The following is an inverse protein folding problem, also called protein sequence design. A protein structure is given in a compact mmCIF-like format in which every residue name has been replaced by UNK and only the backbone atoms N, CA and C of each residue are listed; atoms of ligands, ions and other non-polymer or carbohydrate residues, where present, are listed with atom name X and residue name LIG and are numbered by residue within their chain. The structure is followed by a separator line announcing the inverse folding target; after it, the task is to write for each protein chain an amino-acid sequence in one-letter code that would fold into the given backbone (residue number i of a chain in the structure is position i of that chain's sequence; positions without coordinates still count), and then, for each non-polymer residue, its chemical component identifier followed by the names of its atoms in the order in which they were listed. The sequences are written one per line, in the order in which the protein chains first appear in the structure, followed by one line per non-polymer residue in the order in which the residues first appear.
data_IF_158434893964
#
_entry.id   IF_158434893964
#
_cell.length_a   1.000
_cell.length_b   1.000
_cell.length_c   1.000
_cell.angle_alpha   90.00
_cell.angle_beta   90.00
_cell.angle_gamma   90.00
#
_symmetry.space_group_name_H-M   'P 1'
#
loop_
_entity.id
_entity.type
_entity.pdbx_description
1 polymer ?
2 non-polymer ?
3 non-polymer ?
4 water ?
#
# COMPACT_ATOMS: atom_id res chain seq x y z
N UNK A 1 -21.17 15.05 12.94
CA UNK A 1 -19.98 14.55 13.64
C UNK A 1 -18.70 15.22 13.12
N UNK A 2 -17.77 15.59 14.03
CA UNK A 2 -16.52 16.30 13.72
C UNK A 2 -15.55 15.55 12.77
N UNK A 3 -15.71 14.23 12.65
CA UNK A 3 -14.89 13.44 11.73
C UNK A 3 -15.19 13.76 10.26
N UNK A 4 -16.34 14.40 9.99
CA UNK A 4 -16.70 14.76 8.61
C UNK A 4 -16.28 16.18 8.24
N UNK A 5 -15.69 16.94 9.19
CA UNK A 5 -15.23 18.33 8.96
C UNK A 5 -14.12 18.37 7.90
N UNK A 6 -13.93 19.50 7.16
CA UNK A 6 -12.89 19.51 6.12
C UNK A 6 -11.49 19.17 6.61
N UNK A 7 -10.74 18.45 5.75
CA UNK A 7 -9.37 18.03 5.99
C UNK A 7 -8.47 19.25 6.15
N UNK A 8 -7.39 19.11 6.94
CA UNK A 8 -6.44 20.20 7.14
C UNK A 8 -5.53 20.18 5.90
N UNK A 9 -5.69 21.18 5.01
CA UNK A 9 -4.93 21.32 3.77
C UNK A 9 -3.42 21.45 4.03
N UNK A 10 -3.04 22.19 5.09
CA UNK A 10 -1.62 22.34 5.44
C UNK A 10 -1.06 20.99 5.90
N UNK A 11 -1.83 20.21 6.68
CA UNK A 11 -1.37 18.90 7.12
C UNK A 11 -0.97 18.03 5.92
N UNK A 12 -1.84 17.92 4.93
CA UNK A 12 -1.58 17.15 3.71
C UNK A 12 -0.31 17.61 3.00
N UNK A 13 -0.12 18.93 2.87
CA UNK A 13 1.09 19.47 2.22
C UNK A 13 2.36 19.12 3.03
N UNK A 14 2.27 19.18 4.38
CA UNK A 14 3.39 18.82 5.24
C UNK A 14 3.75 17.32 5.07
N UNK A 15 2.75 16.44 5.00
CA UNK A 15 3.00 15.00 4.81
C UNK A 15 3.71 14.69 3.48
N UNK A 16 3.34 15.39 2.40
CA UNK A 16 3.98 15.21 1.10
C UNK A 16 5.49 15.57 1.23
N UNK A 17 5.77 16.68 1.89
CA UNK A 17 7.16 17.15 2.06
C UNK A 17 7.92 16.17 2.96
N UNK A 18 7.28 15.78 4.08
CA UNK A 18 7.91 14.86 5.02
C UNK A 18 8.23 13.51 4.33
N UNK A 19 7.29 13.01 3.49
CA UNK A 19 7.50 11.79 2.72
C UNK A 19 8.74 11.90 1.81
N UNK A 20 8.92 13.05 1.12
CA UNK A 20 10.10 13.30 0.28
C UNK A 20 11.36 13.17 1.10
N UNK A 21 11.39 13.83 2.27
CA UNK A 21 12.59 13.85 3.11
C UNK A 21 12.88 12.49 3.71
N UNK A 22 11.85 11.79 4.22
CA UNK A 22 12.08 10.47 4.81
C UNK A 22 12.59 9.47 3.80
N UNK A 23 12.04 9.48 2.58
CA UNK A 23 12.46 8.57 1.51
C UNK A 23 13.88 8.90 1.07
N UNK A 24 14.17 10.20 0.89
CA UNK A 24 15.50 10.63 0.48
C UNK A 24 16.59 10.34 1.50
N UNK A 25 16.33 10.65 2.79
CA UNK A 25 17.35 10.56 3.85
C UNK A 25 17.38 9.31 4.70
N UNK A 26 16.22 8.66 4.84
CA UNK A 26 16.02 7.59 5.80
C UNK A 26 15.58 8.26 7.09
N UNK A 27 14.89 7.53 7.98
CA UNK A 27 14.37 8.11 9.20
C UNK A 27 15.40 8.83 10.08
N UNK A 28 16.52 8.13 10.39
CA UNK A 28 17.50 8.67 11.31
C UNK A 28 18.17 9.95 10.81
N UNK A 29 18.54 10.04 9.53
CA UNK A 29 19.17 11.25 8.99
C UNK A 29 18.17 12.37 8.75
N UNK A 30 16.89 12.04 8.52
CA UNK A 30 15.87 13.08 8.28
C UNK A 30 15.71 13.94 9.51
N UNK A 31 15.43 15.21 9.33
CA UNK A 31 15.24 16.11 10.46
C UNK A 31 14.04 17.00 10.23
N UNK A 32 13.45 17.47 11.34
CA UNK A 32 12.33 18.39 11.30
C UNK A 32 12.80 19.71 10.68
N UNK A 33 14.09 20.10 10.85
CA UNK A 33 14.58 21.35 10.22
C UNK A 33 14.49 21.31 8.70
N UNK A 34 14.92 20.22 8.08
CA UNK A 34 14.80 20.10 6.62
C UNK A 34 13.33 20.08 6.17
N UNK A 35 12.47 19.38 6.92
CA UNK A 35 11.06 19.29 6.54
C UNK A 35 10.44 20.69 6.62
N UNK A 36 10.68 21.45 7.72
CA UNK A 36 10.19 22.82 7.85
C UNK A 36 10.73 23.68 6.68
N UNK A 37 12.03 23.56 6.38
CA UNK A 37 12.68 24.30 5.28
C UNK A 37 11.95 24.12 3.94
N UNK A 38 11.73 22.87 3.58
CA UNK A 38 11.14 22.48 2.30
C UNK A 38 9.65 22.73 2.23
N UNK A 39 8.97 22.73 3.38
CA UNK A 39 7.52 22.98 3.43
C UNK A 39 7.20 24.47 3.37
N UNK A 40 8.21 25.31 3.61
CA UNK A 40 8.03 26.76 3.61
C UNK A 40 7.24 27.25 4.82
N UNK A 41 7.22 26.43 5.88
CA UNK A 41 6.53 26.76 7.11
C UNK A 41 7.56 26.95 8.17
N UNK A 42 7.21 27.71 9.21
CA UNK A 42 8.16 27.88 10.28
C UNK A 42 8.23 26.56 11.03
N UNK A 43 9.35 26.32 11.71
CA UNK A 43 9.48 25.11 12.51
C UNK A 43 8.43 25.08 13.65
N UNK A 44 8.10 26.20 14.36
CA UNK A 44 7.04 26.11 15.38
C UNK A 44 5.69 25.67 14.77
N UNK A 45 5.34 26.13 13.54
CA UNK A 45 4.09 25.71 12.86
C UNK A 45 4.13 24.20 12.57
N UNK A 46 5.30 23.69 12.12
CA UNK A 46 5.46 22.26 11.88
C UNK A 46 5.21 21.48 13.19
N UNK A 47 5.77 21.97 14.33
CA UNK A 47 5.57 21.34 15.65
C UNK A 47 4.14 21.47 16.19
N UNK A 48 3.40 22.52 15.77
CA UNK A 48 1.97 22.66 16.15
C UNK A 48 1.14 21.52 15.53
N UNK A 49 1.55 21.03 14.35
CA UNK A 49 0.85 19.94 13.65
C UNK A 49 1.38 18.57 14.11
N UNK A 50 2.71 18.44 14.28
CA UNK A 50 3.33 17.15 14.64
C UNK A 50 4.29 17.40 15.77
N UNK A 51 3.96 16.89 16.96
CA UNK A 51 4.79 17.14 18.14
C UNK A 51 6.12 16.38 18.13
N UNK A 52 6.28 15.34 17.27
CA UNK A 52 7.56 14.64 17.18
C UNK A 52 7.85 14.14 15.76
N UNK A 53 9.15 13.88 15.46
CA UNK A 53 9.58 13.33 14.16
C UNK A 53 8.96 11.93 14.00
N UNK A 54 8.90 11.14 15.09
CA UNK A 54 8.28 9.79 15.02
C UNK A 54 6.80 9.88 14.68
N UNK A 55 6.06 10.82 15.31
CA UNK A 55 4.62 10.94 15.01
C UNK A 55 4.48 11.28 13.51
N UNK A 56 5.35 12.20 13.01
CA UNK A 56 5.28 12.59 11.60
C UNK A 56 5.58 11.39 10.67
N UNK A 57 6.58 10.59 11.01
CA UNK A 57 6.92 9.43 10.20
C UNK A 57 5.72 8.46 10.15
N UNK A 58 5.16 8.16 11.31
CA UNK A 58 4.03 7.24 11.34
C UNK A 58 2.81 7.80 10.57
N UNK A 59 2.61 9.12 10.58
CA UNK A 59 1.52 9.76 9.83
C UNK A 59 1.79 9.63 8.32
N UNK A 60 3.06 9.75 7.91
CA UNK A 60 3.48 9.60 6.49
C UNK A 60 3.20 8.12 6.07
N UNK A 61 3.69 7.18 6.89
CA UNK A 61 3.49 5.76 6.58
C UNK A 61 1.98 5.47 6.44
N UNK A 62 1.17 5.96 7.39
CA UNK A 62 -0.27 5.71 7.35
C UNK A 62 -0.94 6.30 6.10
N UNK A 63 -0.56 7.50 5.69
CA UNK A 63 -1.12 8.13 4.50
C UNK A 63 -0.89 7.19 3.29
N UNK A 64 0.33 6.65 3.14
CA UNK A 64 0.66 5.74 2.01
C UNK A 64 -0.09 4.42 2.15
N UNK A 65 -0.12 3.84 3.34
CA UNK A 65 -0.84 2.57 3.60
C UNK A 65 -2.34 2.73 3.27
N UNK A 66 -2.96 3.82 3.76
CA UNK A 66 -4.39 4.08 3.53
C UNK A 66 -4.71 4.23 2.04
N UNK A 67 -3.79 4.84 1.27
CA UNK A 67 -3.91 5.00 -0.18
C UNK A 67 -4.03 3.60 -0.83
N UNK A 68 -3.14 2.69 -0.45
CA UNK A 68 -3.16 1.36 -1.03
C UNK A 68 -4.37 0.56 -0.54
N UNK A 69 -4.58 0.49 0.77
CA UNK A 69 -5.62 -0.34 1.38
C UNK A 69 -7.00 0.12 0.95
N UNK A 70 -7.24 1.45 0.90
CA UNK A 70 -8.54 1.94 0.43
C UNK A 70 -8.75 1.61 -1.05
N UNK A 71 -7.68 1.66 -1.85
CA UNK A 71 -7.76 1.32 -3.27
C UNK A 71 -8.13 -0.13 -3.45
N UNK A 72 -7.53 -1.02 -2.66
CA UNK A 72 -7.83 -2.45 -2.75
C UNK A 72 -9.28 -2.69 -2.29
N UNK A 73 -9.66 -2.14 -1.16
CA UNK A 73 -11.05 -2.35 -0.67
C UNK A 73 -12.06 -1.81 -1.67
N UNK A 74 -11.86 -0.60 -2.18
CA UNK A 74 -12.80 -0.05 -3.16
C UNK A 74 -12.93 -0.93 -4.40
N UNK A 75 -11.82 -1.53 -4.84
CA UNK A 75 -11.80 -2.45 -5.99
C UNK A 75 -12.70 -3.65 -5.72
N UNK A 76 -12.61 -4.17 -4.49
CA UNK A 76 -13.39 -5.35 -4.11
C UNK A 76 -14.90 -5.09 -4.00
N UNK A 77 -15.31 -3.82 -3.86
CA UNK A 77 -16.73 -3.47 -3.74
C UNK A 77 -17.35 -3.13 -5.09
N UNK A 78 -16.52 -3.07 -6.15
CA UNK A 78 -17.05 -2.67 -7.48
C UNK A 78 -17.99 -3.70 -8.10
N UNK A 79 -17.73 -5.00 -7.89
CA UNK A 79 -18.50 -6.09 -8.50
C UNK A 79 -18.26 -7.37 -7.73
N UNK A 80 -19.28 -8.27 -7.76
CA UNK A 80 -19.15 -9.59 -7.15
C UNK A 80 -18.85 -10.63 -8.22
N UNK A 81 -18.59 -10.18 -9.48
CA UNK A 81 -18.12 -11.09 -10.55
C UNK A 81 -16.64 -11.21 -10.21
N UNK A 82 -16.26 -12.35 -9.59
CA UNK A 82 -14.92 -12.48 -9.03
C UNK A 82 -13.80 -12.33 -10.02
N UNK A 83 -13.97 -12.83 -11.27
CA UNK A 83 -12.92 -12.67 -12.26
C UNK A 83 -12.67 -11.16 -12.52
N UNK A 84 -13.76 -10.39 -12.54
CA UNK A 84 -13.65 -8.96 -12.78
C UNK A 84 -13.08 -8.23 -11.59
N UNK A 85 -13.56 -8.50 -10.35
CA UNK A 85 -12.97 -7.75 -9.24
C UNK A 85 -11.52 -8.15 -8.96
N UNK A 86 -11.11 -9.38 -9.36
CA UNK A 86 -9.70 -9.77 -9.27
C UNK A 86 -8.88 -8.80 -10.11
N UNK A 87 -9.33 -8.49 -11.35
CA UNK A 87 -8.56 -7.52 -12.14
C UNK A 87 -8.58 -6.12 -11.51
N UNK A 88 -9.74 -5.65 -11.04
CA UNK A 88 -9.83 -4.30 -10.48
C UNK A 88 -8.85 -4.17 -9.29
N UNK A 89 -8.76 -5.22 -8.46
CA UNK A 89 -7.91 -5.20 -7.26
C UNK A 89 -6.43 -5.30 -7.60
N UNK A 90 -6.07 -6.22 -8.51
CA UNK A 90 -4.65 -6.34 -8.93
C UNK A 90 -4.25 -5.04 -9.63
N UNK A 91 -5.14 -4.46 -10.47
CA UNK A 91 -4.87 -3.19 -11.15
C UNK A 91 -4.60 -2.10 -10.11
N UNK A 92 -5.46 -2.04 -9.07
CA UNK A 92 -5.31 -0.98 -8.02
C UNK A 92 -3.91 -1.06 -7.36
N UNK A 93 -3.45 -2.28 -7.12
CA UNK A 93 -2.15 -2.55 -6.53
C UNK A 93 -1.01 -2.11 -7.44
N UNK A 94 -1.07 -2.48 -8.73
CA UNK A 94 -0.02 -2.05 -9.65
C UNK A 94 -0.03 -0.53 -9.85
N UNK A 95 -1.24 0.07 -9.90
CA UNK A 95 -1.43 1.51 -10.06
C UNK A 95 -0.78 2.22 -8.88
N UNK A 96 -0.98 1.69 -7.66
CA UNK A 96 -0.37 2.27 -6.46
C UNK A 96 1.17 2.24 -6.52
N UNK A 97 1.75 1.07 -6.79
CA UNK A 97 3.20 0.92 -6.72
C UNK A 97 3.89 1.72 -7.82
N UNK A 98 3.22 1.91 -8.97
CA UNK A 98 3.77 2.69 -10.06
C UNK A 98 3.64 4.19 -9.79
N UNK A 99 2.48 4.63 -9.27
CA UNK A 99 2.19 6.05 -9.04
C UNK A 99 2.83 6.57 -7.75
N UNK A 100 2.66 5.81 -6.66
CA UNK A 100 3.15 6.19 -5.33
C UNK A 100 4.42 5.42 -5.00
N UNK A 101 5.51 5.82 -5.69
CA UNK A 101 6.84 5.20 -5.54
C UNK A 101 7.36 5.31 -4.10
N UNK A 102 7.12 6.47 -3.45
CA UNK A 102 7.57 6.64 -2.04
C UNK A 102 6.79 5.67 -1.15
N UNK A 103 5.49 5.52 -1.42
CA UNK A 103 4.65 4.59 -0.68
C UNK A 103 5.12 3.16 -0.86
N UNK A 104 5.46 2.78 -2.11
CA UNK A 104 5.99 1.44 -2.38
C UNK A 104 7.23 1.19 -1.54
N UNK A 105 8.18 2.14 -1.54
CA UNK A 105 9.41 1.97 -0.80
C UNK A 105 9.18 1.89 0.69
N UNK A 106 8.34 2.79 1.22
CA UNK A 106 8.06 2.81 2.66
C UNK A 106 7.34 1.57 3.16
N UNK A 107 6.50 0.95 2.32
CA UNK A 107 5.73 -0.23 2.75
C UNK A 107 6.46 -1.55 2.48
N UNK A 108 7.01 -1.70 1.26
CA UNK A 108 7.59 -2.95 0.77
C UNK A 108 9.09 -3.05 0.89
N UNK A 109 9.79 -1.92 1.08
CA UNK A 109 11.23 -1.93 1.25
C UNK A 109 11.63 -1.16 2.52
N UNK A 110 10.86 -1.29 3.61
CA UNK A 110 11.13 -0.54 4.84
C UNK A 110 12.39 -1.06 5.56
N UNK A 111 13.31 -0.14 5.89
CA UNK A 111 14.60 -0.41 6.56
C UNK A 111 14.65 0.17 7.98
N UNK A 112 13.52 0.70 8.50
CA UNK A 112 13.49 1.29 9.85
C UNK A 112 13.14 0.21 10.90
N UNK A 113 14.07 -0.74 11.09
CA UNK A 113 13.93 -1.91 11.97
C UNK A 113 14.08 -1.57 13.47
N UNK A 114 14.70 -0.41 13.78
CA UNK A 114 14.95 0.06 15.14
C UNK A 114 13.64 0.42 15.88
N UNK A 115 12.53 0.57 15.12
CA UNK A 115 11.23 0.92 15.66
C UNK A 115 10.23 -0.20 15.29
N UNK A 116 9.97 -1.13 16.23
CA UNK A 116 9.04 -2.24 15.96
C UNK A 116 7.63 -1.84 15.50
N UNK A 117 7.16 -0.63 15.90
CA UNK A 117 5.81 -0.18 15.52
C UNK A 117 5.70 0.04 14.00
N UNK A 118 6.82 0.39 13.35
CA UNK A 118 6.84 0.58 11.88
C UNK A 118 6.53 -0.75 11.18
N UNK A 119 7.27 -1.82 11.51
CA UNK A 119 7.04 -3.13 10.92
C UNK A 119 5.63 -3.63 11.26
N UNK A 120 5.15 -3.30 12.48
CA UNK A 120 3.82 -3.74 12.88
C UNK A 120 2.77 -3.05 12.04
N UNK A 121 2.94 -1.74 11.74
CA UNK A 121 1.95 -1.05 10.90
C UNK A 121 1.85 -1.66 9.51
N UNK A 122 2.99 -2.09 8.97
CA UNK A 122 3.00 -2.78 7.67
C UNK A 122 2.28 -4.15 7.77
N UNK A 123 2.57 -4.93 8.80
CA UNK A 123 1.90 -6.23 9.00
C UNK A 123 0.39 -6.08 9.18
N UNK A 124 -0.05 -5.15 10.05
CA UNK A 124 -1.52 -5.00 10.27
C UNK A 124 -2.25 -4.57 8.97
N UNK A 125 -1.62 -3.71 8.15
CA UNK A 125 -2.20 -3.30 6.87
C UNK A 125 -2.22 -4.47 5.91
N UNK A 126 -1.14 -5.29 5.88
CA UNK A 126 -1.07 -6.48 5.00
C UNK A 126 -2.13 -7.47 5.35
N UNK A 127 -2.32 -7.68 6.66
CA UNK A 127 -3.34 -8.53 7.21
C UNK A 127 -4.71 -7.99 6.87
N UNK A 128 -4.91 -6.65 6.78
CA UNK A 128 -6.22 -6.12 6.39
C UNK A 128 -6.58 -6.57 4.94
N UNK A 129 -5.59 -6.56 4.02
CA UNK A 129 -5.83 -7.02 2.66
C UNK A 129 -6.07 -8.53 2.63
N UNK A 130 -5.24 -9.31 3.36
CA UNK A 130 -5.46 -10.77 3.40
C UNK A 130 -6.86 -11.05 3.98
N UNK A 131 -7.24 -10.35 5.07
CA UNK A 131 -8.55 -10.57 5.71
C UNK A 131 -9.68 -10.29 4.74
N UNK A 132 -9.56 -9.21 3.93
CA UNK A 132 -10.61 -8.84 2.98
C UNK A 132 -10.78 -9.95 1.94
N UNK A 133 -9.65 -10.48 1.44
CA UNK A 133 -9.65 -11.60 0.47
C UNK A 133 -10.23 -12.89 1.10
N UNK A 134 -9.74 -13.25 2.32
CA UNK A 134 -10.26 -14.38 3.09
C UNK A 134 -11.80 -14.27 3.25
N UNK A 135 -12.32 -13.08 3.59
CA UNK A 135 -13.79 -12.92 3.76
C UNK A 135 -14.51 -13.26 2.46
N UNK A 136 -13.95 -12.85 1.29
CA UNK A 136 -14.59 -13.18 0.01
C UNK A 136 -14.49 -14.65 -0.33
N UNK A 137 -13.30 -15.24 -0.18
CA UNK A 137 -13.12 -16.67 -0.48
C UNK A 137 -14.04 -17.53 0.41
N UNK A 138 -14.14 -17.21 1.71
CA UNK A 138 -14.99 -17.99 2.62
C UNK A 138 -16.43 -17.93 2.19
N UNK A 139 -16.90 -16.73 1.86
CA UNK A 139 -18.28 -16.49 1.45
C UNK A 139 -18.65 -17.07 0.08
N UNK A 140 -17.70 -17.03 -0.90
CA UNK A 140 -17.98 -17.43 -2.28
C UNK A 140 -17.48 -18.80 -2.67
N UNK A 141 -16.99 -19.59 -1.71
CA UNK A 141 -16.53 -20.94 -1.98
C UNK A 141 -16.96 -21.86 -0.86
N UNK A 142 -16.75 -23.16 -1.08
CA UNK A 142 -17.04 -24.22 -0.10
C UNK A 142 -15.85 -24.54 0.77
N UNK A 143 -14.80 -23.69 0.74
CA UNK A 143 -13.62 -23.89 1.56
C UNK A 143 -13.92 -23.52 3.01
N UNK A 144 -13.45 -24.36 3.93
CA UNK A 144 -13.61 -24.09 5.36
C UNK A 144 -12.58 -23.00 5.75
N UNK A 145 -12.69 -22.33 6.92
CA UNK A 145 -11.76 -21.22 7.22
C UNK A 145 -10.26 -21.48 7.03
N UNK A 146 -9.72 -22.64 7.47
CA UNK A 146 -8.28 -22.92 7.36
C UNK A 146 -7.82 -22.91 5.90
N UNK A 147 -8.57 -23.59 5.04
CA UNK A 147 -8.24 -23.68 3.61
C UNK A 147 -8.43 -22.33 2.93
N UNK A 148 -9.50 -21.59 3.28
CA UNK A 148 -9.75 -20.26 2.69
C UNK A 148 -8.61 -19.32 3.06
N UNK A 149 -8.13 -19.39 4.32
CA UNK A 149 -7.07 -18.50 4.75
C UNK A 149 -5.75 -18.80 4.04
N UNK A 150 -5.45 -20.09 3.84
CA UNK A 150 -4.19 -20.46 3.16
C UNK A 150 -4.19 -19.93 1.71
N UNK A 151 -5.32 -20.08 1.00
CA UNK A 151 -5.50 -19.58 -0.38
C UNK A 151 -5.46 -18.06 -0.40
N UNK A 152 -6.09 -17.38 0.59
CA UNK A 152 -6.02 -15.91 0.63
C UNK A 152 -4.55 -15.44 0.75
N UNK A 153 -3.75 -16.10 1.60
CA UNK A 153 -2.33 -15.76 1.79
C UNK A 153 -1.57 -16.01 0.46
N UNK A 154 -1.84 -17.15 -0.16
CA UNK A 154 -1.21 -17.51 -1.43
C UNK A 154 -1.52 -16.51 -2.52
N UNK A 155 -2.80 -16.10 -2.62
CA UNK A 155 -3.26 -15.13 -3.62
C UNK A 155 -2.65 -13.76 -3.44
N UNK A 156 -2.68 -13.23 -2.22
CA UNK A 156 -2.07 -11.94 -1.95
C UNK A 156 -0.54 -12.00 -2.17
N UNK A 157 0.10 -13.03 -1.63
CA UNK A 157 1.55 -13.18 -1.76
C UNK A 157 2.00 -13.32 -3.20
N UNK A 158 1.29 -14.13 -3.97
CA UNK A 158 1.61 -14.34 -5.39
C UNK A 158 1.52 -12.98 -6.14
N UNK A 159 0.49 -12.19 -5.85
CA UNK A 159 0.22 -10.86 -6.44
C UNK A 159 1.33 -9.88 -6.09
N UNK A 160 1.72 -9.81 -4.80
CA UNK A 160 2.79 -8.96 -4.36
C UNK A 160 4.08 -9.39 -5.04
N UNK A 161 4.34 -10.71 -5.13
CA UNK A 161 5.57 -11.22 -5.74
C UNK A 161 5.66 -10.92 -7.22
N UNK A 162 4.56 -11.07 -7.97
CA UNK A 162 4.59 -10.76 -9.41
C UNK A 162 4.88 -9.28 -9.62
N UNK A 163 4.21 -8.43 -8.82
CA UNK A 163 4.37 -6.96 -8.93
C UNK A 163 5.76 -6.52 -8.57
N UNK A 164 6.33 -7.08 -7.48
CA UNK A 164 7.66 -6.71 -7.06
C UNK A 164 8.67 -7.18 -8.06
N UNK A 165 8.45 -8.36 -8.67
CA UNK A 165 9.35 -8.81 -9.72
C UNK A 165 9.34 -7.79 -10.88
N UNK A 166 8.13 -7.43 -11.35
CA UNK A 166 7.96 -6.50 -12.46
C UNK A 166 8.66 -5.17 -12.18
N UNK A 167 8.41 -4.58 -10.99
CA UNK A 167 8.99 -3.28 -10.64
C UNK A 167 10.50 -3.40 -10.47
N UNK A 168 10.97 -4.45 -9.77
CA UNK A 168 12.42 -4.66 -9.59
C UNK A 168 13.18 -5.01 -10.88
N UNK A 169 12.49 -5.52 -11.93
CA UNK A 169 13.07 -5.82 -13.23
C UNK A 169 12.98 -4.60 -14.19
N UNK A 170 12.70 -3.40 -13.62
CA UNK A 170 12.57 -2.14 -14.35
C UNK A 170 11.44 -2.16 -15.40
N UNK A 171 10.31 -2.79 -15.05
CA UNK A 171 9.12 -2.81 -15.92
C UNK A 171 9.40 -3.35 -17.33
N UNK A 172 9.82 -4.62 -17.46
CA UNK A 172 10.18 -5.16 -18.79
C UNK A 172 9.02 -5.34 -19.77
N UNK A 173 7.80 -5.32 -19.24
CA UNK A 173 6.55 -5.39 -20.01
C UNK A 173 5.68 -4.24 -19.50
N UNK A 174 4.63 -3.89 -20.26
CA UNK A 174 3.77 -2.80 -19.83
C UNK A 174 3.06 -3.15 -18.52
N UNK A 175 2.64 -2.14 -17.76
CA UNK A 175 1.86 -2.37 -16.55
C UNK A 175 0.56 -3.13 -16.92
N UNK A 176 -0.10 -2.79 -18.04
CA UNK A 176 -1.33 -3.54 -18.40
C UNK A 176 -1.06 -5.02 -18.62
N UNK A 177 0.10 -5.36 -19.28
CA UNK A 177 0.47 -6.77 -19.50
C UNK A 177 0.80 -7.47 -18.17
N UNK A 178 1.55 -6.78 -17.28
CA UNK A 178 1.93 -7.33 -15.98
C UNK A 178 0.67 -7.62 -15.12
N UNK A 179 -0.28 -6.66 -15.10
CA UNK A 179 -1.56 -6.83 -14.37
C UNK A 179 -2.33 -8.00 -15.00
N UNK A 180 -2.51 -7.97 -16.32
CA UNK A 180 -3.29 -9.04 -16.95
C UNK A 180 -2.65 -10.43 -16.75
N UNK A 181 -1.34 -10.52 -16.87
CA UNK A 181 -0.64 -11.78 -16.65
C UNK A 181 -0.84 -12.32 -15.25
N UNK A 182 -0.75 -11.43 -14.25
CA UNK A 182 -0.93 -11.78 -12.84
C UNK A 182 -2.37 -12.26 -12.61
N UNK A 183 -3.35 -11.53 -13.18
CA UNK A 183 -4.77 -11.83 -13.02
C UNK A 183 -5.07 -13.18 -13.67
N UNK A 184 -4.59 -13.40 -14.90
CA UNK A 184 -4.87 -14.67 -15.59
C UNK A 184 -4.29 -15.85 -14.82
N UNK A 185 -3.08 -15.67 -14.24
CA UNK A 185 -2.49 -16.76 -13.46
C UNK A 185 -3.28 -16.98 -12.18
N UNK A 186 -3.70 -15.89 -11.50
CA UNK A 186 -4.50 -16.01 -10.27
C UNK A 186 -5.86 -16.68 -10.56
N UNK A 187 -6.44 -16.39 -11.70
CA UNK A 187 -7.75 -16.94 -12.02
C UNK A 187 -7.70 -18.38 -12.53
N UNK A 188 -6.88 -18.61 -13.54
CA UNK A 188 -6.83 -19.89 -14.25
C UNK A 188 -5.71 -20.85 -13.88
N UNK A 189 -4.72 -20.37 -13.13
CA UNK A 189 -3.56 -21.15 -12.72
C UNK A 189 -2.70 -21.62 -13.88
N UNK A 190 -1.77 -22.55 -13.59
CA UNK A 190 -0.91 -23.08 -14.63
C UNK A 190 -1.69 -23.74 -15.74
N UNK A 191 -2.88 -24.32 -15.42
CA UNK A 191 -3.68 -25.02 -16.43
C UNK A 191 -4.13 -24.12 -17.59
N UNK A 192 -4.20 -22.78 -17.37
CA UNK A 192 -4.66 -21.88 -18.44
C UNK A 192 -3.57 -20.97 -19.01
N UNK A 193 -2.29 -21.29 -18.78
CA UNK A 193 -1.18 -20.53 -19.35
C UNK A 193 -1.22 -20.76 -20.91
N UNK A 194 -1.05 -19.73 -21.78
CA UNK A 194 -1.16 -19.99 -23.25
C UNK A 194 -0.22 -21.10 -23.72
N UNK A 195 -0.74 -22.03 -24.53
CA UNK A 195 0.03 -23.18 -25.03
C UNK A 195 0.52 -22.93 -26.46
X LIG B 1 -15.82 -21.05 -13.97
X LIG B 1 -15.70 -20.36 -15.21
X LIG B 1 -16.31 -20.11 -12.88
X LIG B 1 -16.53 -18.94 -13.13
X LIG B 1 -16.46 -20.64 -11.66
X LIG B 1 -16.73 -19.86 -10.46
X LIG B 1 -15.48 -19.15 -9.97
X LIG B 1 -15.68 -18.50 -8.63
X LIG B 1 -16.12 -17.35 -8.54
X LIG B 1 -15.29 -19.22 -7.57
X LIG B 1 -15.12 -18.66 -6.25
X LIG B 1 -13.71 -18.12 -6.03
X LIG B 1 -13.72 -17.07 -4.54
X LIG B 1 -13.17 -15.53 -5.18
X LIG B 1 -12.83 -15.38 -6.33
X LIG B 1 -13.12 -14.44 -4.15
X LIG B 1 -11.85 -13.60 -4.28
X LIG B 1 -12.10 -12.34 -5.11
X LIG B 1 -10.87 -11.68 -5.72
X LIG B 1 -9.76 -11.33 -4.75
X LIG B 1 -8.74 -10.39 -5.34
X LIG B 1 -7.41 -10.40 -4.65
X LIG B 1 -6.47 -9.36 -5.20
X LIG B 1 -5.09 -9.40 -4.62
X LIG B 1 -4.21 -8.30 -5.17
X LIG B 1 -4.01 -7.14 -4.23
X LIG B 1 -2.82 -7.34 -3.33
X LIG B 1 -2.56 -6.20 -2.40
X LIG B 1 -1.51 -6.53 -1.38
X LIG B 1 -1.21 -5.39 -0.45
X LIG B 1 -0.60 -5.79 0.88
X LIG B 1 0.13 -4.67 1.60
X LIG B 1 -0.74 -3.63 2.28
X LIG B 1 0.05 -2.69 3.17
X LIG C 1 10.71 7.16 -4.61
X LIG D 1 -6.96 16.28 8.31
#
# INVERSE_FOLDING_TARGET
FQGMLPRDERRGQLLVVASDVFVDRGYHAAGMDEIADRAGVSKPVLYQHFSSKLELYLAVLHRHVENLVSGVHQALSTTTDNRQRLHVAVQAFFDFIEHDSQGYRLIFENDFVTEPEVAAQVRVATESCIDAVFALISADSGLDPHRARMIAVGLVGMSVDCARYWLDADKPISKSDAVEGTVQFAWGGLSHVPL
5F9 C40 O41 C42 O44 N43 C45 C46 C47 O49 N48 C50 C51 S52 C53 O54 C55 C56 C57 C58 C59 C60 C61 C62 C63 C64 C65 C66 C67 C68 C69 C70 C71 C72 C73
CL CL
CL CL
#
